data_IF_285498003897
#
_entry.id   IF_285498003897
#
_cell.length_a   1.000
_cell.length_b   1.000
_cell.length_c   1.000
_cell.angle_alpha   90.00
_cell.angle_beta   90.00
_cell.angle_gamma   90.00
#
_symmetry.space_group_name_H-M   'P 1'
#
loop_
_entity.id
_entity.type
_entity.pdbx_description
1 polymer ?
#
# COMPACT_ATOMS: atom_id res chain seq x y z
N UNK A 1 -23.18 19.88 -21.96
CA UNK A 1 -24.31 19.72 -23.08
C UNK A 1 -23.65 19.35 -24.50
N UNK A 2 -24.80 18.91 -25.29
CA UNK A 2 -23.95 17.89 -26.69
C UNK A 2 -23.00 19.18 -27.93
N UNK A 3 -23.39 20.65 -27.44
CA UNK A 3 -22.60 21.73 -28.48
C UNK A 3 -21.23 21.85 -27.93
N UNK A 4 -20.66 21.54 -26.43
CA UNK A 4 -19.89 21.90 -25.85
C UNK A 4 -18.36 21.11 -26.48
N UNK A 5 -17.18 22.05 -26.67
CA UNK A 5 -15.91 21.36 -26.94
C UNK A 5 -15.92 20.01 -25.98
N UNK A 6 -15.97 19.99 -24.94
CA UNK A 6 -15.93 19.16 -23.96
C UNK A 6 -16.91 17.10 -24.11
N UNK A 7 -17.57 17.81 -25.03
CA UNK A 7 -19.01 16.52 -25.46
C UNK A 7 -18.29 16.17 -26.53
N UNK A 8 -17.13 16.73 -27.81
CA UNK A 8 -16.60 16.27 -28.64
C UNK A 8 -15.37 14.97 -28.29
N UNK A 9 -14.53 15.62 -27.07
CA UNK A 9 -13.30 14.70 -26.35
C UNK A 9 -13.69 14.77 -24.89
N UNK A 10 -14.50 13.81 -24.67
CA UNK A 10 -14.63 13.78 -22.92
C UNK A 10 -13.37 13.02 -22.91
N UNK A 11 -12.51 14.12 -21.25
CA UNK A 11 -11.80 13.53 -20.55
C UNK A 11 -12.16 12.25 -19.67
N UNK A 12 -11.14 11.54 -19.19
CA UNK A 12 -11.33 10.97 -17.70
C UNK A 12 -11.49 11.34 -16.57
N UNK A 13 -11.76 12.60 -16.76
CA UNK A 13 -12.63 13.62 -15.07
C UNK A 13 -12.63 14.78 -15.56
N UNK A 14 -13.97 15.34 -14.93
CA UNK A 14 -14.43 16.26 -15.63
C UNK A 14 -15.26 16.62 -14.50
N UNK A 15 -15.27 18.18 -14.07
CA UNK A 15 -16.24 18.74 -13.37
C UNK A 15 -17.16 19.66 -14.18
N UNK A 16 -18.54 19.37 -13.64
CA UNK A 16 -19.56 20.19 -13.90
C UNK A 16 -19.63 21.43 -12.86
N UNK A 17 -20.12 22.54 -13.14
CA UNK A 17 -20.45 23.79 -12.41
C UNK A 17 -21.78 23.56 -12.01
N UNK A 18 -22.73 23.13 -12.84
CA UNK A 18 -24.06 23.04 -12.60
C UNK A 18 -24.57 21.09 -13.34
N UNK A 19 -25.35 21.20 -12.89
CA UNK A 19 -26.17 19.51 -12.88
C UNK A 19 -27.65 19.92 -13.27
N UNK A 20 -28.38 19.72 -14.36
CA UNK A 20 -29.73 19.97 -14.93
C UNK A 20 -30.09 18.34 -15.54
N UNK A 21 -31.60 17.91 -14.56
CA UNK A 21 -32.23 17.14 -14.80
C UNK A 21 -33.74 17.76 -15.65
N UNK A 22 -33.59 17.74 -17.03
CA UNK A 22 -34.57 17.50 -17.82
C UNK A 22 -35.27 16.21 -18.72
N UNK A 23 -36.46 16.43 -18.45
CA UNK A 23 -37.51 15.48 -19.48
C UNK A 23 -36.41 13.91 -19.38
N UNK A 24 -36.21 13.43 -17.69
CA UNK A 24 -35.51 12.52 -17.79
C UNK A 24 -33.99 12.04 -18.24
N UNK A 25 -33.34 13.42 -18.80
CA UNK A 25 -32.17 13.25 -18.82
C UNK A 25 -31.13 14.27 -18.02
N UNK A 26 -29.91 13.77 -17.73
CA UNK A 26 -29.13 14.42 -17.11
C UNK A 26 -27.92 15.48 -17.56
N UNK A 27 -27.69 16.59 -17.81
CA UNK A 27 -26.72 17.62 -18.50
C UNK A 27 -25.78 18.39 -17.56
N UNK A 28 -24.63 18.08 -17.52
CA UNK A 28 -23.67 18.87 -16.82
C UNK A 28 -23.67 19.92 -18.05
N UNK A 29 -23.49 21.32 -17.32
CA UNK A 29 -22.62 22.92 -17.70
C UNK A 29 -22.22 23.47 -17.42
N UNK A 30 -21.11 23.86 -18.28
CA UNK A 30 -20.41 24.42 -17.80
C UNK A 30 -19.13 23.64 -17.03
N UNK A 31 -18.52 23.06 -17.88
CA UNK A 31 -17.50 21.50 -17.77
C UNK A 31 -15.89 22.02 -18.05
N UNK A 32 -15.42 21.76 -17.45
CA UNK A 32 -14.04 21.47 -16.92
C UNK A 32 -13.59 20.34 -16.98
N UNK A 33 -12.46 19.92 -17.76
CA UNK A 33 -11.31 19.35 -17.54
C UNK A 33 -10.49 19.23 -15.72
N UNK A 34 -10.68 18.07 -15.02
CA UNK A 34 -9.85 18.19 -13.58
C UNK A 34 -9.14 16.71 -13.76
N UNK A 35 -8.08 16.74 -13.14
CA UNK A 35 -7.05 15.80 -12.54
C UNK A 35 -6.98 15.11 -11.15
N UNK A 36 -7.14 13.59 -10.68
CA UNK A 36 -7.83 13.86 -9.59
C UNK A 36 -6.43 14.01 -8.70
N UNK A 37 -5.34 14.37 -9.29
CA UNK A 37 -4.34 14.94 -8.16
C UNK A 37 -4.93 15.95 -7.30
N UNK A 38 -5.72 16.91 -8.38
CA UNK A 38 -5.92 18.28 -8.16
C UNK A 38 -7.21 18.63 -7.26
N UNK A 39 -8.07 17.06 -7.07
CA UNK A 39 -9.29 16.97 -6.42
C UNK A 39 -8.41 16.30 -4.80
N UNK A 40 -7.95 15.87 -4.74
CA UNK A 40 -7.04 14.94 -3.79
C UNK A 40 -6.38 16.31 -2.74
N UNK A 41 -5.86 17.81 -3.43
CA UNK A 41 -5.26 18.56 -2.57
C UNK A 41 -6.01 19.86 -2.19
N UNK A 42 -7.50 19.45 -2.94
CA UNK A 42 -8.13 20.84 -2.81
C UNK A 42 -9.62 20.18 -1.80
N UNK A 43 -9.58 18.83 -1.72
CA UNK A 43 -10.76 18.52 -1.07
C UNK A 43 -10.41 17.29 0.12
N UNK A 44 -9.05 17.33 0.42
CA UNK A 44 -8.72 16.17 1.39
C UNK A 44 -9.41 16.16 2.48
N UNK A 45 -10.24 16.70 2.73
CA UNK A 45 -11.44 16.27 3.84
C UNK A 45 -12.69 15.57 3.27
N UNK A 46 -13.11 15.46 2.46
CA UNK A 46 -13.89 14.77 1.72
C UNK A 46 -14.02 13.04 1.26
N UNK A 47 -12.17 13.13 1.56
CA UNK A 47 -11.72 11.54 0.94
C UNK A 47 -11.81 10.79 1.56
N UNK A 48 -11.90 9.60 1.10
CA UNK A 48 -12.41 8.59 1.89
C UNK A 48 -10.96 7.52 1.22
N UNK A 49 -9.79 7.12 2.51
CA UNK A 49 -8.86 6.07 2.00
C UNK A 49 -8.77 5.22 2.69
N UNK A 50 -9.04 3.83 1.99
CA UNK A 50 -8.36 2.45 2.76
C UNK A 50 -6.39 1.88 2.32
N UNK A 51 -6.93 1.15 2.88
CA UNK A 51 -5.25 0.51 3.16
C UNK A 51 -5.01 -1.12 3.06
N UNK A 52 -4.59 -1.34 2.30
CA UNK A 52 -4.47 -3.27 2.01
C UNK A 52 -3.18 -3.48 1.48
N UNK A 53 -2.95 -4.40 1.88
CA UNK A 53 -1.90 -5.89 2.09
C UNK A 53 -0.55 -5.01 2.34
N UNK A 54 -0.82 -5.15 3.66
CA UNK A 54 0.74 -4.73 4.55
C UNK A 54 1.81 -5.39 4.11
N UNK A 55 3.00 -4.96 4.03
CA UNK A 55 4.21 -6.00 3.70
C UNK A 55 5.55 -5.27 3.56
N UNK A 56 6.64 -6.28 4.13
CA UNK A 56 7.74 -5.65 4.01
C UNK A 56 8.51 -5.16 2.22
N UNK A 57 9.01 -4.37 1.82
CA UNK A 57 9.85 -3.74 0.85
C UNK A 57 11.17 -3.89 1.04
N UNK A 58 11.96 -5.07 0.57
CA UNK A 58 13.41 -4.84 0.54
C UNK A 58 13.64 -4.05 0.03
N UNK A 59 13.43 -3.33 -1.26
CA UNK A 59 14.06 -2.59 -2.21
C UNK A 59 13.72 -1.27 -1.35
N UNK A 60 13.22 -0.95 -0.86
CA UNK A 60 12.85 0.35 -0.11
C UNK A 60 13.08 0.28 1.50
N UNK A 61 13.64 -0.66 1.90
CA UNK A 61 14.01 -1.13 3.29
C UNK A 61 13.04 -0.35 4.04
N UNK A 62 11.82 -0.66 3.88
CA UNK A 62 10.30 -0.59 4.86
C UNK A 62 9.10 -1.09 4.47
N UNK A 63 8.63 -0.95 5.51
CA UNK A 63 6.53 -1.36 5.23
C UNK A 63 5.90 -0.56 4.55
N UNK A 64 5.64 -1.35 3.31
CA UNK A 64 4.86 -0.30 2.51
C UNK A 64 3.13 -1.10 2.44
N UNK A 65 2.45 -0.51 1.85
CA UNK A 65 1.05 -0.89 2.25
C UNK A 65 0.06 -0.34 0.29
N UNK A 66 -0.83 -1.04 -0.14
CA UNK A 66 -1.34 -0.28 -1.13
C UNK A 66 -2.85 0.50 -0.69
N UNK A 67 -2.88 1.83 -0.97
CA UNK A 67 -3.62 3.16 -0.55
C UNK A 67 -4.92 3.08 -1.62
N UNK A 68 -5.63 3.01 -1.62
CA UNK A 68 -7.03 3.34 -2.27
C UNK A 68 -7.73 4.60 -1.95
N UNK A 69 -7.81 5.77 -2.97
CA UNK A 69 -8.50 6.74 -2.14
C UNK A 69 -9.79 6.99 -3.02
N UNK A 70 -10.76 7.47 -2.59
CA UNK A 70 -12.41 7.38 -3.01
C UNK A 70 -12.72 8.62 -2.24
N UNK A 71 -13.31 9.58 -3.77
CA UNK A 71 -14.35 10.53 -3.05
C UNK A 71 -16.01 10.29 -4.03
N UNK A 72 -16.98 10.23 -2.73
CA UNK A 72 -18.44 10.15 -2.97
C UNK A 72 -18.51 8.66 -4.21
N UNK A 73 -17.46 7.81 -4.19
CA UNK A 73 -18.30 6.17 -4.21
C UNK A 73 -17.36 6.64 -6.04
N UNK A 74 -16.38 7.37 -6.18
CA UNK A 74 -15.67 7.46 -7.19
C UNK A 74 -13.80 7.21 -6.71
N UNK A 75 -13.46 6.16 -7.30
CA UNK A 75 -11.90 6.04 -7.05
C UNK A 75 -10.87 7.12 -7.44
N UNK A 76 -10.01 7.90 -7.11
CA UNK A 76 -9.56 8.60 -7.33
C UNK A 76 -7.78 8.35 -8.22
N UNK A 77 -7.56 7.22 -6.92
CA UNK A 77 -6.32 6.72 -7.04
C UNK A 77 -7.05 4.85 -6.47
N UNK A 78 -6.42 4.29 -7.38
CA UNK A 78 -6.80 2.52 -6.62
C UNK A 78 -5.69 1.92 -6.18
N UNK A 79 -4.62 2.08 -6.34
CA UNK A 79 -3.41 1.29 -5.66
C UNK A 79 -1.92 1.98 -5.74
N UNK A 80 -2.75 3.25 -4.72
CA UNK A 80 -0.99 3.89 -4.27
C UNK A 80 -0.23 3.48 -3.67
N UNK A 81 1.04 2.78 -3.88
CA UNK A 81 2.11 2.61 -2.65
C UNK A 81 2.51 3.56 -2.15
N UNK A 82 2.38 3.32 -0.27
CA UNK A 82 2.58 4.35 0.73
C UNK A 82 3.43 3.47 1.77
N UNK A 83 3.90 4.40 2.62
CA UNK A 83 4.79 3.99 4.01
C UNK A 83 3.79 3.83 4.73
N UNK A 84 3.78 2.31 5.18
CA UNK A 84 2.29 1.47 6.04
C UNK A 84 1.92 2.50 7.49
N UNK A 85 4.03 2.58 7.90
CA UNK A 85 4.22 3.00 9.20
C UNK A 85 2.80 4.57 10.03
N UNK A 86 3.04 4.97 9.36
CA UNK A 86 1.29 6.63 9.21
C UNK A 86 0.56 5.88 9.70
N UNK A 87 0.44 4.56 9.05
CA UNK A 87 -1.38 3.97 9.67
C UNK A 87 -2.10 3.45 10.49
N UNK A 88 -0.97 2.22 10.59
CA UNK A 88 -0.81 1.33 11.78
C UNK A 88 0.95 0.94 12.29
N UNK A 89 1.13 1.69 13.14
CA UNK A 89 2.78 1.91 13.35
C UNK A 89 2.91 0.32 14.25
N UNK A 90 2.14 -0.41 15.16
CA UNK A 90 1.81 -1.52 15.15
C UNK A 90 1.91 -2.81 14.38
N UNK A 91 1.45 -2.65 13.65
CA UNK A 91 1.01 -3.46 12.59
C UNK A 91 2.50 -3.39 11.70
N UNK A 92 3.09 -2.46 11.13
CA UNK A 92 3.78 -2.02 11.02
C UNK A 92 5.36 -2.78 10.88
N UNK A 93 5.32 -2.42 12.60
CA UNK A 93 6.49 -3.38 13.65
C UNK A 93 6.40 -4.51 13.54
N UNK A 94 5.29 -4.59 13.82
CA UNK A 94 5.22 -6.59 13.67
C UNK A 94 5.74 -7.20 12.67
N UNK A 95 5.08 -6.21 11.23
CA UNK A 95 5.48 -6.97 9.93
C UNK A 95 7.18 -6.67 9.50
N UNK A 96 7.67 -5.00 10.07
CA UNK A 96 9.24 -5.54 10.28
C UNK A 96 9.85 -6.27 11.08
N UNK A 97 9.44 -6.89 12.56
CA UNK A 97 9.84 -7.80 13.46
C UNK A 97 10.26 -9.23 12.35
N UNK A 98 8.91 -9.33 11.99
CA UNK A 98 9.03 -10.94 10.94
C UNK A 98 9.98 -10.78 9.96
N UNK A 99 9.57 -9.92 9.20
CA UNK A 99 9.66 -10.31 7.66
C UNK A 99 11.22 -9.47 7.16
N UNK A 100 11.73 -8.60 7.96
CA UNK A 100 12.72 -7.46 8.06
C UNK A 100 14.03 -8.37 9.27
N UNK A 101 13.37 -8.54 10.19
CA UNK A 101 14.78 -9.18 10.73
C UNK A 101 14.78 -10.55 11.24
N UNK A 102 13.30 -11.56 11.44
CA UNK A 102 13.83 -12.60 11.49
C UNK A 102 13.85 -13.30 10.43
N UNK A 103 13.13 -13.01 9.14
CA UNK A 103 13.61 -13.55 8.10
C UNK A 103 15.13 -12.80 7.18
N UNK A 104 15.78 -12.20 7.82
CA UNK A 104 17.20 -11.53 7.85
C UNK A 104 16.88 -10.91 6.37
N UNK A 105 15.48 -10.77 5.65
CA UNK A 105 15.05 -9.98 4.16
C UNK A 105 16.00 -8.49 4.58
N UNK A 106 16.16 -7.57 6.07
CA UNK A 106 16.87 -6.37 5.83
C UNK A 106 18.21 -6.36 4.92
N UNK A 107 18.40 -5.36 4.34
CA UNK A 107 19.64 -5.36 3.52
C UNK A 107 20.41 -4.02 4.10
N UNK A 108 21.35 -4.19 5.29
CA UNK A 108 21.90 -3.78 5.88
C UNK A 108 23.55 -4.49 6.64
N UNK A 109 24.16 -4.06 6.50
CA UNK A 109 25.85 -4.16 7.33
C UNK A 109 25.84 -4.40 8.45
N UNK A 110 24.94 -5.46 9.24
CA UNK A 110 24.56 -5.59 10.75
C UNK A 110 25.35 -6.63 10.90
N UNK A 111 26.60 -6.95 11.95
CA UNK A 111 27.23 -8.33 12.05
C UNK A 111 26.28 -9.31 12.89
N UNK A 112 25.10 -8.87 13.54
CA UNK A 112 23.75 -9.71 13.92
C UNK A 112 23.11 -10.07 12.80
N UNK A 113 22.94 -9.67 11.74
CA UNK A 113 21.87 -10.09 10.59
C UNK A 113 22.77 -11.34 9.80
N UNK A 114 24.24 -11.01 9.62
CA UNK A 114 25.29 -11.97 9.09
C UNK A 114 25.33 -13.38 9.48
N UNK A 115 25.25 -13.19 11.40
CA UNK A 115 25.08 -14.41 11.93
C UNK A 115 23.86 -14.87 11.88
N UNK A 116 23.00 -14.39 12.09
CA UNK A 116 21.48 -14.75 11.86
C UNK A 116 21.49 -15.65 10.86
N UNK A 117 21.89 -15.24 9.72
CA UNK A 117 21.69 -16.07 8.15
C UNK A 117 22.61 -17.16 8.34
N UNK A 118 23.90 -17.13 8.66
CA UNK A 118 24.54 -18.32 8.87
C UNK A 118 23.94 -19.34 10.01
N UNK A 119 23.56 -18.85 11.10
CA UNK A 119 22.89 -19.49 11.56
C UNK A 119 21.32 -20.66 11.45
N UNK A 120 20.64 -19.77 10.57
CA UNK A 120 19.84 -20.28 9.60
C UNK A 120 20.11 -20.90 8.65
N UNK A 121 20.93 -20.68 8.08
CA UNK A 121 21.46 -21.81 6.57
C UNK A 121 21.92 -23.48 7.59
N UNK A 122 22.57 -22.94 8.61
CA UNK A 122 23.26 -24.24 9.23
C UNK A 122 22.15 -25.11 9.66
N UNK A 123 21.21 -24.57 10.42
CA UNK A 123 19.79 -25.24 11.17
C UNK A 123 18.93 -25.73 9.98
N UNK A 124 18.57 -25.29 8.59
CA UNK A 124 18.13 -25.63 7.40
C UNK A 124 18.86 -26.74 7.14
N UNK A 125 20.25 -26.47 6.79
CA UNK A 125 20.97 -27.91 6.53
C UNK A 125 20.97 -29.25 7.42
N UNK A 126 21.34 -29.02 8.64
CA UNK A 126 20.58 -29.71 9.75
C UNK A 126 19.29 -30.59 9.30
N UNK A 127 18.26 -29.85 9.03
CA UNK A 127 17.10 -30.65 8.72
C UNK A 127 17.27 -31.17 7.60
N UNK A 128 17.33 -30.46 6.60
CA UNK A 128 17.50 -31.45 5.64
C UNK A 128 18.27 -33.17 5.49
N UNK A 129 19.94 -32.74 6.72
CA UNK A 129 20.18 -34.00 6.19
C UNK A 129 19.32 -34.87 8.04
N UNK A 130 18.66 -34.38 8.28
CA UNK A 130 18.39 -35.79 9.42
C UNK A 130 16.47 -35.61 9.08
N UNK A 131 16.16 -35.19 7.48
CA UNK A 131 14.80 -35.61 6.90
C UNK A 131 14.16 -34.97 7.62
N UNK A 132 13.92 -34.28 8.50
CA UNK A 132 13.09 -33.90 9.32
C UNK A 132 12.99 -32.51 10.07
N UNK A 133 11.59 -32.01 9.76
CA UNK A 133 11.67 -30.84 10.31
C UNK A 133 11.09 -30.06 11.46
N UNK A 134 11.57 -29.16 11.95
CA UNK A 134 11.05 -28.78 13.56
C UNK A 134 12.30 -28.06 14.44
N UNK A 135 13.51 -28.37 13.59
CA UNK A 135 14.60 -27.34 14.75
C UNK A 135 14.45 -25.99 14.69
N UNK A 136 13.64 -25.45 12.97
CA UNK A 136 13.65 -24.30 13.00
C UNK A 136 12.48 -23.79 13.29
N UNK A 137 12.52 -22.64 14.15
CA UNK A 137 10.66 -22.32 14.34
C UNK A 137 10.44 -20.98 13.53
N UNK A 138 8.60 -20.68 13.33
CA UNK A 138 8.42 -19.74 12.27
C UNK A 138 8.68 -18.74 12.51
N UNK A 139 9.60 -17.84 11.24
CA UNK A 139 9.27 -16.39 11.25
C UNK A 139 8.70 -15.87 12.37
N UNK A 140 7.34 -15.44 12.54
CA UNK A 140 6.35 -15.26 13.14
C UNK A 140 6.88 -15.36 14.66
N UNK A 141 7.36 -16.32 15.24
CA UNK A 141 7.96 -17.27 16.77
C UNK A 141 9.03 -16.02 16.88
N UNK A 142 10.16 -16.30 15.76
CA UNK A 142 11.32 -15.87 15.94
C UNK A 142 11.29 -14.39 16.41
N UNK A 143 10.70 -13.53 15.57
CA UNK A 143 9.83 -12.10 15.47
C UNK A 143 9.99 -11.56 17.20
N UNK A 144 9.88 -12.48 18.19
CA UNK A 144 9.41 -12.26 19.33
C UNK A 144 10.57 -11.84 19.84
N UNK A 145 11.44 -12.39 19.41
CA UNK A 145 12.56 -11.98 19.88
C UNK A 145 13.72 -10.29 19.77
N UNK A 146 13.21 -9.64 18.71
CA UNK A 146 13.25 -8.71 18.27
C UNK A 146 12.09 -7.68 18.87
N UNK A 147 11.43 -8.25 19.79
CA UNK A 147 10.01 -7.26 20.40
C UNK A 147 10.69 -6.88 21.47
N UNK A 148 11.71 -6.76 22.39
CA UNK A 148 12.22 -5.77 23.24
C UNK A 148 10.91 -5.83 24.38
#
# INVERSE_FOLDING_TARGET
>A
FPGSAVAKAPPPWLFSAQVLDLNGRVYGLMNARVEPAWIERQAAHLLKRAYADPHWSRARGAVLAYEQVGLFGLVLAERRTVPFQRQDPAQAHAIFLEQALAECALDARLDFLSGNRRLLAEAERIEAQQRRAGLLQPAATRAAFFAG
#
